data_IF_073338001384
#
_entry.id   IF_073338001384
#
_cell.length_a   1.000
_cell.length_b   1.000
_cell.length_c   1.000
_cell.angle_alpha   90.00
_cell.angle_beta   90.00
_cell.angle_gamma   90.00
#
_symmetry.space_group_name_H-M   'P 1'
#
loop_
_entity.id
_entity.type
_entity.pdbx_description
1 polymer ?
#
# COMPACT_ATOMS: atom_id res chain seq x y z
N UNK A 1 5.62 -46.63 -41.44
CA UNK A 1 5.38 -46.92 -40.08
C UNK A 1 6.13 -45.81 -39.76
N UNK A 2 7.89 -45.52 -39.93
CA UNK A 2 8.43 -43.91 -40.29
C UNK A 2 7.65 -42.86 -40.29
N UNK A 3 7.10 -42.77 -41.22
CA UNK A 3 6.94 -41.17 -41.81
C UNK A 3 5.36 -40.46 -41.18
N UNK A 4 4.92 -41.84 -40.94
CA UNK A 4 3.07 -41.81 -40.34
C UNK A 4 3.83 -41.38 -38.23
N UNK A 5 4.62 -42.04 -37.63
CA UNK A 5 5.20 -41.41 -36.43
C UNK A 5 5.89 -40.39 -36.55
N UNK A 6 6.52 -40.00 -37.95
CA UNK A 6 7.33 -38.53 -37.58
C UNK A 6 6.67 -37.20 -37.67
N UNK A 7 5.27 -37.57 -38.89
CA UNK A 7 4.31 -36.74 -38.93
C UNK A 7 3.62 -36.00 -37.32
N UNK A 8 2.89 -37.56 -36.56
CA UNK A 8 2.51 -37.39 -35.26
C UNK A 8 3.50 -36.96 -34.41
N UNK A 9 4.67 -36.48 -34.43
CA UNK A 9 5.81 -36.49 -33.39
C UNK A 9 5.90 -34.85 -33.52
N UNK A 10 5.89 -34.16 -35.09
CA UNK A 10 6.20 -32.84 -35.40
C UNK A 10 4.58 -32.39 -35.01
N UNK A 11 3.49 -33.01 -35.50
CA UNK A 11 2.44 -32.41 -35.00
C UNK A 11 1.94 -31.80 -33.59
N UNK A 12 2.59 -32.88 -32.76
CA UNK A 12 2.54 -32.68 -31.05
C UNK A 12 3.41 -31.94 -30.64
N UNK A 13 4.77 -31.61 -31.40
CA UNK A 13 5.97 -30.79 -31.03
C UNK A 13 5.28 -29.48 -31.04
N UNK A 14 5.01 -29.59 -32.81
CA UNK A 14 4.10 -28.30 -32.89
C UNK A 14 3.07 -27.35 -32.29
N UNK A 15 2.49 -28.32 -31.57
CA UNK A 15 1.49 -27.83 -31.03
C UNK A 15 1.70 -27.50 -29.71
N UNK A 16 2.39 -28.38 -28.91
CA UNK A 16 3.49 -27.77 -27.55
C UNK A 16 4.14 -26.26 -27.38
N UNK A 17 5.00 -26.36 -28.76
CA UNK A 17 5.77 -25.22 -28.65
C UNK A 17 4.59 -23.84 -29.53
N UNK A 18 3.95 -24.09 -30.14
CA UNK A 18 2.60 -22.68 -30.24
C UNK A 18 2.10 -22.70 -29.35
N UNK A 19 1.25 -23.50 -28.76
CA UNK A 19 0.68 -23.27 -27.12
C UNK A 19 1.51 -22.52 -26.30
N UNK A 20 2.77 -23.00 -26.21
CA UNK A 20 4.14 -22.60 -24.87
C UNK A 20 4.18 -21.27 -25.37
N UNK A 21 4.28 -20.66 -26.39
CA UNK A 21 4.67 -19.28 -26.98
C UNK A 21 3.68 -18.56 -26.71
N UNK A 22 2.42 -18.42 -27.19
CA UNK A 22 1.09 -17.85 -27.21
C UNK A 22 0.44 -17.63 -25.98
N UNK A 23 -0.01 -18.89 -25.21
CA UNK A 23 -0.56 -18.81 -24.20
C UNK A 23 0.48 -18.34 -22.99
N UNK A 24 1.88 -19.42 -22.50
CA UNK A 24 2.07 -19.42 -21.74
C UNK A 24 2.61 -18.07 -21.58
N UNK A 25 3.54 -17.71 -23.00
CA UNK A 25 3.88 -15.83 -22.32
C UNK A 25 3.12 -15.40 -22.11
N UNK A 26 2.00 -15.33 -22.43
CA UNK A 26 0.78 -13.79 -22.68
C UNK A 26 0.41 -13.90 -21.21
N UNK A 27 0.39 -15.29 -20.35
CA UNK A 27 -0.12 -14.96 -18.87
C UNK A 27 1.05 -14.94 -18.22
N UNK A 28 2.16 -15.00 -18.65
CA UNK A 28 3.31 -14.82 -17.61
C UNK A 28 3.76 -13.08 -18.16
N UNK A 29 3.49 -12.67 -19.01
CA UNK A 29 3.52 -11.36 -19.04
C UNK A 29 2.29 -10.33 -18.29
N UNK A 30 1.31 -10.60 -18.16
CA UNK A 30 0.10 -10.70 -17.63
C UNK A 30 -0.04 -10.76 -15.93
N UNK A 31 0.93 -11.99 -15.18
CA UNK A 31 1.07 -12.48 -13.82
C UNK A 31 2.63 -11.29 -13.89
N UNK A 32 3.25 -10.82 -15.04
CA UNK A 32 4.51 -9.80 -14.28
C UNK A 32 4.12 -8.31 -14.43
N UNK A 33 3.31 -8.27 -14.90
CA UNK A 33 2.45 -6.57 -15.10
C UNK A 33 1.33 -6.57 -13.87
N UNK A 34 0.92 -7.82 -13.42
CA UNK A 34 -0.38 -7.57 -12.35
C UNK A 34 0.84 -7.75 -11.46
N UNK A 35 2.16 -8.10 -10.75
CA UNK A 35 3.14 -7.67 -9.95
C UNK A 35 3.52 -6.75 -9.25
N UNK A 36 4.01 -6.20 -10.52
CA UNK A 36 4.99 -4.88 -11.01
C UNK A 36 3.40 -3.64 -10.32
N UNK A 37 2.19 -3.91 -10.93
CA UNK A 37 1.16 -2.51 -11.10
C UNK A 37 0.91 -3.11 -9.26
N UNK A 38 0.84 -4.08 -8.44
CA UNK A 38 0.45 -4.08 -6.88
C UNK A 38 1.69 -2.95 -6.60
N UNK A 39 3.06 -3.78 -7.00
CA UNK A 39 4.07 -3.50 -6.17
C UNK A 39 3.83 -1.39 -6.28
N UNK A 40 3.70 -1.13 -7.52
CA UNK A 40 3.53 -0.05 -7.69
C UNK A 40 2.35 0.98 -6.94
N UNK A 41 1.49 0.29 -6.89
CA UNK A 41 0.48 0.90 -6.41
C UNK A 41 0.70 1.06 -4.63
N UNK A 42 0.97 -0.26 -4.34
CA UNK A 42 1.58 -0.04 -2.80
C UNK A 42 2.93 0.98 -2.27
N UNK A 43 3.56 1.34 -3.30
CA UNK A 43 4.64 1.76 -2.73
C UNK A 43 3.99 3.45 -3.08
N UNK A 44 3.17 3.74 -4.21
CA UNK A 44 2.55 5.58 -4.23
C UNK A 44 1.73 5.40 -3.06
N UNK A 45 1.20 4.63 -2.59
CA UNK A 45 -0.06 4.63 -1.94
C UNK A 45 0.29 4.84 -0.57
N UNK A 46 1.60 4.24 -0.03
CA UNK A 46 2.31 4.43 1.02
C UNK A 46 3.64 5.32 0.71
N UNK A 47 3.70 6.55 -0.06
CA UNK A 47 4.88 7.61 0.28
C UNK A 47 3.95 9.01 0.05
N UNK A 48 4.55 9.72 0.55
CA UNK A 48 4.03 11.09 0.46
C UNK A 48 5.34 12.06 0.70
N UNK A 49 5.75 12.58 -0.53
CA UNK A 49 7.07 14.02 -0.62
C UNK A 49 6.62 15.13 0.31
N UNK A 50 7.49 15.45 1.05
CA UNK A 50 6.95 16.89 1.63
C UNK A 50 7.02 17.84 1.00
N UNK A 51 8.02 17.94 -0.31
CA UNK A 51 8.58 19.06 -1.22
C UNK A 51 7.71 19.13 -2.72
N UNK A 52 6.57 18.18 -2.29
CA UNK A 52 5.89 17.35 -3.81
C UNK A 52 4.82 16.93 -3.91
N UNK A 53 3.75 17.27 -2.70
CA UNK A 53 2.62 16.49 -2.18
C UNK A 53 1.66 16.26 -3.15
N UNK A 54 1.68 17.88 -4.45
CA UNK A 54 0.55 17.19 -5.08
C UNK A 54 0.74 16.46 -6.30
N UNK A 55 2.44 16.11 -6.28
CA UNK A 55 2.78 14.71 -7.43
C UNK A 55 2.49 13.65 -6.84
N UNK A 56 2.54 13.58 -5.10
CA UNK A 56 2.48 12.37 -4.76
C UNK A 56 1.08 11.74 -4.33
N UNK A 57 -0.02 12.73 -4.64
CA UNK A 57 -1.50 12.93 -4.55
C UNK A 57 -1.94 12.23 -5.46
N UNK A 58 -1.25 12.92 -6.97
CA UNK A 58 -1.49 12.27 -7.93
C UNK A 58 -1.10 11.04 -8.73
N UNK A 59 0.33 10.76 -7.82
CA UNK A 59 0.98 9.38 -8.02
C UNK A 59 -0.21 8.07 -7.20
N UNK A 60 -0.91 8.33 -6.18
CA UNK A 60 -1.69 7.79 -5.48
C UNK A 60 -3.12 8.06 -6.50
N UNK A 61 -3.43 9.02 -6.84
CA UNK A 61 -5.22 8.99 -7.90
C UNK A 61 -4.36 7.69 -9.59
N UNK A 62 -3.40 7.91 -9.66
CA UNK A 62 -2.95 7.58 -10.98
C UNK A 62 -2.59 5.59 -10.44
N UNK A 63 -2.60 5.41 -9.79
CA UNK A 63 -2.38 3.91 -9.29
C UNK A 63 -3.42 2.91 -8.44
N UNK A 64 -4.81 3.88 -8.17
CA UNK A 64 -5.90 3.40 -7.67
C UNK A 64 -7.24 3.28 -8.67
N UNK A 65 -8.07 2.41 -8.72
CA UNK A 65 -8.93 2.08 -9.63
C UNK A 65 -10.46 1.93 -8.06
N UNK A 66 -11.57 1.49 -8.86
CA UNK A 66 -12.77 1.47 -7.90
C UNK A 66 -12.85 2.71 -7.61
N UNK A 67 -14.32 2.36 -6.63
CA UNK A 67 -14.98 3.74 -5.97
C UNK A 67 -14.19 3.81 -4.71
N UNK A 68 -13.95 2.50 -4.10
CA UNK A 68 -13.63 2.61 -2.68
C UNK A 68 -12.12 3.59 -2.45
N UNK A 69 -11.27 3.31 -2.80
CA UNK A 69 -9.74 3.50 -2.80
C UNK A 69 -10.12 5.45 -3.74
N UNK A 70 -10.64 5.80 -4.42
CA UNK A 70 -10.63 7.09 -4.93
C UNK A 70 -11.55 8.03 -3.96
N UNK A 71 -12.86 6.92 -3.62
CA UNK A 71 -13.37 8.15 -2.51
C UNK A 71 -12.48 8.25 -1.24
N UNK A 72 -12.07 7.36 -0.70
CA UNK A 72 -10.97 6.92 0.11
C UNK A 72 -10.06 8.24 0.28
N UNK A 73 -9.14 8.28 -0.76
CA UNK A 73 -8.20 8.73 -1.12
C UNK A 73 -9.16 10.63 -1.17
N UNK A 74 -9.82 11.07 -1.94
CA UNK A 74 -10.71 12.31 -2.20
C UNK A 74 -11.04 12.71 -0.78
N UNK A 75 -11.36 11.72 0.03
CA UNK A 75 -12.09 12.12 1.25
C UNK A 75 -10.69 12.45 2.54
N UNK A 76 -9.48 12.09 2.37
CA UNK A 76 -8.52 12.57 3.02
C UNK A 76 -7.18 13.43 2.43
N UNK A 77 -7.10 13.68 1.38
CA UNK A 77 -6.25 14.13 0.41
C UNK A 77 -5.94 15.71 1.33
N UNK A 78 -6.83 17.02 1.42
CA UNK A 78 -6.80 18.14 2.27
C UNK A 78 -6.00 17.73 3.65
N UNK A 79 -6.71 16.35 4.39
CA UNK A 79 -5.90 16.41 5.69
C UNK A 79 -4.29 16.19 5.49
N UNK A 80 -4.12 15.25 4.36
CA UNK A 80 -2.74 14.81 3.63
C UNK A 80 -1.68 16.18 3.89
N UNK A 81 -2.05 16.84 2.66
CA UNK A 81 -1.90 18.30 2.90
C UNK A 81 -1.51 19.07 3.96
N UNK A 82 -2.52 19.06 4.58
CA UNK A 82 -2.70 20.05 6.10
C UNK A 82 -1.32 19.60 6.89
N UNK A 83 -1.50 18.33 7.02
CA UNK A 83 0.19 17.44 8.10
C UNK A 83 1.31 17.81 7.65
N UNK A 84 1.07 17.53 5.97
CA UNK A 84 2.35 17.58 5.61
C UNK A 84 2.86 19.19 5.92
N UNK A 85 2.28 20.29 5.45
CA UNK A 85 2.14 21.55 5.67
C UNK A 85 2.74 22.30 7.42
N UNK A 86 1.85 21.10 8.07
CA UNK A 86 2.15 21.71 9.98
C UNK A 86 3.66 21.01 10.24
N UNK A 87 4.10 19.17 9.77
CA UNK A 87 5.02 18.76 10.23
C UNK A 87 6.03 18.75 9.34
N UNK A 88 6.26 19.20 8.41
CA UNK A 88 7.26 18.87 7.25
C UNK A 88 7.64 17.08 6.88
N UNK A 89 6.53 16.15 7.60
CA UNK A 89 6.94 14.62 7.44
C UNK A 89 6.73 14.39 5.72
N UNK A 90 7.90 13.20 5.51
CA UNK A 90 7.85 12.79 4.50
C UNK A 90 7.55 11.44 4.98
N UNK A 91 7.38 10.52 3.83
CA UNK A 91 6.93 9.13 3.97
C UNK A 91 7.73 8.64 2.53
N UNK A 92 8.49 7.76 2.71
CA UNK A 92 9.16 6.93 1.49
C UNK A 92 8.86 5.05 1.65
N UNK A 93 8.44 4.76 0.61
CA UNK A 93 8.02 3.27 0.49
C UNK A 93 9.16 2.36 0.04
N UNK A 94 9.55 1.45 -0.12
CA UNK A 94 10.79 0.44 -0.67
C UNK A 94 10.00 -0.74 -0.80
N UNK A 95 10.09 -1.64 -1.95
CA UNK A 95 9.68 -2.95 -1.96
C UNK A 95 10.54 -4.16 -1.27
N UNK A 96 10.49 -4.73 -0.54
CA UNK A 96 11.30 -5.84 0.00
C UNK A 96 10.85 -6.82 -0.60
N UNK A 97 9.50 -7.04 -0.48
CA UNK A 97 8.96 -8.49 -1.54
C UNK A 97 7.43 -8.19 -2.16
N UNK A 98 7.53 -9.16 -2.88
CA UNK A 98 5.60 -9.15 -3.78
C UNK A 98 5.82 -10.38 -4.08
N UNK A 99 4.45 -10.99 -4.25
CA UNK A 99 3.82 -11.81 -4.68
C UNK A 99 2.55 -12.01 -4.98
N UNK A 100 1.92 -12.22 -6.17
CA UNK A 100 0.75 -12.48 -6.23
C UNK A 100 -0.05 -13.70 -5.41
N UNK A 101 -0.92 -13.74 -4.60
CA UNK A 101 -1.74 -14.46 -4.44
C UNK A 101 -2.87 -15.16 -4.82
N UNK A 102 -3.76 -14.23 -6.51
CA UNK A 102 -4.65 -14.63 -6.56
C UNK A 102 -4.43 -13.95 -8.17
N UNK A 103 -4.62 -14.46 -9.74
CA UNK A 103 -4.70 -13.52 -10.72
C UNK A 103 -6.03 -14.96 -11.41
N UNK A 104 -6.84 -13.52 -11.73
CA UNK A 104 -8.10 -14.31 -12.71
C UNK A 104 -7.62 -13.52 -13.95
N UNK A 105 -7.26 -13.76 -15.03
CA UNK A 105 -6.79 -13.62 -16.81
C UNK A 105 -8.24 -13.35 -17.29
N UNK A 106 -9.60 -13.50 -16.90
CA UNK A 106 -10.62 -13.75 -17.47
C UNK A 106 -11.67 -11.97 -17.03
N UNK A 107 -11.37 -12.47 -15.83
CA UNK A 107 -12.10 -11.30 -15.21
C UNK A 107 -11.58 -9.57 -14.74
N UNK A 108 -10.02 -9.84 -15.23
CA UNK A 108 -8.91 -8.89 -15.09
C UNK A 108 -8.66 -8.29 -13.69
N UNK A 109 -8.74 -9.84 -12.96
CA UNK A 109 -8.82 -9.18 -11.00
C UNK A 109 -7.14 -10.23 -10.66
N UNK A 110 -6.71 -9.19 -9.72
CA UNK A 110 -5.45 -9.69 -9.02
C UNK A 110 -5.46 -9.74 -7.73
N UNK A 111 -4.93 -10.64 -6.78
CA UNK A 111 -4.15 -10.64 -5.30
C UNK A 111 -3.14 -10.48 -5.45
N UNK A 112 -2.24 -9.91 -4.42
CA UNK A 112 -0.81 -9.59 -4.05
C UNK A 112 -0.11 -9.14 -2.55
N UNK A 113 0.28 -9.75 -1.86
CA UNK A 113 0.84 -9.42 -0.70
C UNK A 113 1.91 -8.35 -1.14
N UNK A 114 2.28 -7.34 -0.86
CA UNK A 114 3.42 -6.70 -1.16
C UNK A 114 3.99 -6.38 0.45
N UNK A 115 5.40 -6.49 0.28
CA UNK A 115 5.86 -6.04 1.90
C UNK A 115 6.54 -5.37 1.50
N UNK A 116 6.93 -3.67 2.53
CA UNK A 116 7.12 -2.56 2.51
C UNK A 116 8.20 -2.25 3.21
N UNK A 117 9.43 -1.91 2.85
CA UNK A 117 10.07 -0.83 3.67
C UNK A 117 9.95 0.44 4.11
N UNK A 118 8.85 0.69 5.02
CA UNK A 118 7.92 2.40 4.64
C UNK A 118 8.99 3.49 6.05
N UNK A 119 9.72 4.43 5.53
CA UNK A 119 10.07 5.29 5.99
C UNK A 119 9.15 6.34 6.28
N UNK A 120 8.96 6.87 7.70
CA UNK A 120 8.53 8.14 7.94
C UNK A 120 9.68 9.09 8.30
N UNK A 121 9.75 10.12 8.08
CA UNK A 121 10.90 10.87 8.34
C UNK A 121 10.36 12.76 8.56
N UNK A 122 10.50 13.34 9.52
CA UNK A 122 10.25 14.53 9.78
C UNK A 122 11.29 15.35 10.07
N UNK A 123 11.74 16.49 10.13
CA UNK A 123 12.89 17.30 10.24
C UNK A 123 13.75 16.91 10.97
N UNK A 124 13.68 16.30 12.46
CA UNK A 124 14.41 15.60 13.50
C UNK A 124 14.85 14.48 13.35
N UNK A 125 13.41 13.17 13.31
CA UNK A 125 13.67 11.72 13.69
C UNK A 125 13.35 11.11 12.04
N UNK A 126 13.09 9.82 12.68
CA UNK A 126 12.91 8.57 11.69
C UNK A 126 13.08 7.44 12.09
N UNK A 127 11.44 7.05 11.68
CA UNK A 127 11.43 5.55 11.94
C UNK A 127 10.89 4.84 10.56
N UNK A 128 11.68 3.46 10.12
CA UNK A 128 11.77 2.84 9.02
C UNK A 128 10.60 1.35 9.12
N UNK A 129 9.81 1.07 8.78
CA UNK A 129 8.24 0.18 9.63
C UNK A 129 8.54 -0.77 8.15
N UNK A 130 8.60 -2.04 8.83
CA UNK A 130 8.10 -3.06 7.50
C UNK A 130 6.37 -3.10 7.50
N UNK A 131 5.66 -2.99 6.77
CA UNK A 131 4.74 -3.17 6.25
C UNK A 131 4.42 -4.30 5.37
N UNK A 132 3.49 -4.55 5.67
CA UNK A 132 3.05 -5.76 4.59
C UNK A 132 1.42 -5.35 4.39
N UNK A 133 1.09 -5.20 3.13
CA UNK A 133 -0.20 -4.70 2.16
C UNK A 133 -0.70 -6.04 1.64
N UNK A 134 -1.52 -6.31 1.26
CA UNK A 134 -2.69 -7.09 0.63
C UNK A 134 -3.27 -6.10 -0.32
N UNK A 135 -3.40 -6.05 -1.52
CA UNK A 135 -3.71 -5.32 -2.46
C UNK A 135 -4.24 -6.49 -3.57
N UNK A 136 -5.74 -5.70 -3.25
CA UNK A 136 -6.71 -6.31 -4.68
C UNK A 136 -6.51 -5.37 -5.84
N UNK A 137 -6.16 -5.79 -7.11
CA UNK A 137 -5.59 -5.12 -7.94
C UNK A 137 -7.09 -5.59 -8.89
N UNK A 138 -7.40 -4.27 -10.13
CA UNK A 138 -8.17 -4.66 -10.99
C UNK A 138 -7.25 -4.27 -12.56
N UNK A 139 -7.69 -4.53 -13.80
CA UNK A 139 -6.91 -3.73 -14.71
C UNK A 139 -7.44 -2.81 -15.39
N UNK A 140 -7.11 -2.01 -15.44
CA UNK A 140 -8.03 -0.37 -16.13
C UNK A 140 -7.11 0.18 -17.44
N UNK A 141 -7.66 -0.49 -18.32
CA UNK A 141 -6.91 -0.51 -19.64
C UNK A 141 -6.08 -1.48 -19.54
N UNK A 142 -4.85 -0.88 -19.80
CA UNK A 142 -3.12 -1.66 -19.90
C UNK A 142 -2.83 -1.77 -18.85
N UNK A 143 -3.21 -1.19 -17.54
CA UNK A 143 -2.59 -1.14 -16.41
C UNK A 143 -3.26 -1.74 -15.37
N UNK A 144 -2.41 -2.45 -14.66
CA UNK A 144 -3.19 -3.27 -13.45
C UNK A 144 -3.01 -1.98 -12.13
N UNK A 145 -3.77 -1.77 -11.46
CA UNK A 145 -4.23 -0.90 -10.07
C UNK A 145 -4.86 -1.42 -9.22
N UNK A 146 -4.63 -0.86 -7.91
CA UNK A 146 -5.08 -1.31 -6.52
C UNK A 146 -6.59 -1.21 -6.63
N UNK A 147 -7.37 -1.66 -6.62
CA UNK A 147 -8.73 -1.82 -6.16
C UNK A 147 -9.22 -1.09 -4.74
N UNK A 148 -8.41 -2.69 -4.15
CA UNK A 148 -8.23 -2.32 -1.92
C UNK A 148 -6.58 -2.36 -1.89
N UNK A 149 -5.96 -1.86 -0.84
CA UNK A 149 -5.09 -2.17 0.21
C UNK A 149 -5.66 -2.26 1.57
N UNK A 150 -5.06 -3.03 2.08
CA UNK A 150 -4.95 -3.65 3.37
C UNK A 150 -3.93 -3.86 4.37
N UNK A 151 -3.34 -3.10 5.38
CA UNK A 151 -2.04 -3.11 5.60
C UNK A 151 -2.29 -4.24 6.94
N UNK A 152 -0.91 -5.12 7.48
CA UNK A 152 -1.31 -5.61 8.09
C UNK A 152 -0.15 -5.53 8.97
N UNK A 153 0.00 -6.39 9.96
CA UNK A 153 0.39 -6.19 11.53
C UNK A 153 2.31 -5.74 10.89
N UNK A 154 2.33 -4.08 11.44
CA UNK A 154 3.91 -3.56 10.98
C UNK A 154 4.77 -3.83 12.29
N UNK A 155 5.92 -3.86 11.42
CA UNK A 155 7.06 -3.71 12.67
C UNK A 155 8.29 -2.85 12.37
N UNK A 156 8.66 -2.47 13.96
CA UNK A 156 9.89 -1.15 13.62
C UNK A 156 10.86 -1.86 12.97
N UNK A 157 12.08 -1.63 12.33
CA UNK A 157 13.12 -1.90 11.57
C UNK A 157 14.31 -1.33 12.02
N UNK A 158 14.06 0.42 12.35
CA UNK A 158 15.29 0.88 12.35
C UNK A 158 14.29 2.34 12.99
N UNK A 159 14.70 3.02 13.93
CA UNK A 159 14.44 4.51 14.48
C UNK A 159 15.49 5.22 14.46
N UNK A 160 15.67 6.73 14.18
CA UNK A 160 16.79 7.51 14.87
C UNK A 160 16.78 8.83 14.34
N UNK A 161 17.77 9.99 14.89
CA UNK A 161 17.90 10.72 14.34
C UNK A 161 17.46 11.53 12.79
N UNK A 162 17.58 12.28 12.49
CA UNK A 162 18.13 12.89 10.31
C UNK A 162 19.15 13.09 10.94
N UNK A 163 20.31 12.77 10.13
CA UNK A 163 21.38 13.15 10.21
C UNK A 163 21.50 14.41 9.69
N UNK A 164 22.26 15.45 10.72
CA UNK A 164 22.41 16.92 10.55
C UNK A 164 21.08 17.55 11.24
N UNK A 165 20.17 16.71 11.58
CA UNK A 165 19.08 17.84 12.56
C UNK A 165 19.71 18.34 13.67
N UNK A 166 19.34 19.53 14.36
CA UNK A 166 20.28 20.08 15.46
C UNK A 166 19.58 18.79 16.61
N UNK A 167 20.54 19.06 17.55
CA UNK A 167 20.47 18.14 18.72
C UNK A 167 19.17 18.04 19.39
N UNK A 168 18.18 17.07 19.64
CA UNK A 168 16.84 17.33 20.50
C UNK A 168 17.04 17.84 21.84
N UNK A 169 16.42 18.85 22.29
CA UNK A 169 16.60 19.47 23.69
C UNK A 169 16.25 18.52 24.68
N UNK A 170 17.57 18.08 25.43
CA UNK A 170 17.42 17.00 26.65
C UNK A 170 15.83 17.43 27.48
N UNK A 171 15.22 18.11 27.74
CA UNK A 171 13.89 18.06 28.19
C UNK A 171 12.55 17.42 27.28
N UNK A 172 12.96 17.25 26.01
CA UNK A 172 11.70 17.38 25.06
C UNK A 172 11.17 15.44 25.27
N UNK A 173 10.49 15.15 25.82
CA UNK A 173 10.15 13.39 25.78
C UNK A 173 9.05 13.04 24.57
N UNK A 174 9.10 12.93 23.63
CA UNK A 174 8.31 12.48 22.88
C UNK A 174 7.01 11.87 22.96
N UNK A 175 6.36 12.05 22.46
CA UNK A 175 4.20 11.99 22.77
C UNK A 175 4.51 10.46 22.32
N UNK A 176 3.83 9.62 22.94
CA UNK A 176 3.58 8.14 22.66
C UNK A 176 2.42 8.47 21.56
N UNK A 177 2.39 8.15 20.63
CA UNK A 177 1.32 7.68 19.84
C UNK A 177 1.46 8.16 18.19
N UNK A 178 2.28 8.75 17.61
CA UNK A 178 2.16 8.86 15.93
C UNK A 178 3.03 7.95 15.20
N UNK A 179 3.00 6.82 15.20
CA UNK A 179 3.76 5.91 14.68
C UNK A 179 2.67 5.25 13.76
N UNK A 180 1.50 6.19 13.53
CA UNK A 180 0.70 5.50 12.50
C UNK A 180 1.11 6.31 10.97
N UNK A 181 1.93 5.67 10.10
CA UNK A 181 1.46 5.82 8.55
C UNK A 181 -0.50 6.16 8.18
N UNK A 182 -0.35 7.11 7.42
CA UNK A 182 -1.64 7.20 7.18
C UNK A 182 -2.23 6.16 5.93
N UNK A 183 -2.66 5.16 6.82
CA UNK A 183 -3.41 4.29 5.71
C UNK A 183 -4.15 4.83 5.32
N UNK A 184 -4.87 4.91 3.79
CA UNK A 184 -6.00 5.15 3.23
C UNK A 184 -6.82 4.13 3.57
N UNK A 185 -7.84 4.73 4.85
CA UNK A 185 -8.74 3.80 5.19
C UNK A 185 -8.88 4.03 6.99
N UNK A 186 -8.05 5.00 7.56
CA UNK A 186 -7.87 5.59 8.65
C UNK A 186 -9.31 6.39 8.82
N UNK A 187 -10.40 5.91 8.44
CA UNK A 187 -12.08 6.37 8.61
C UNK A 187 -12.07 6.13 10.54
N UNK A 188 -11.44 7.39 10.49
CA UNK A 188 -11.90 7.32 12.57
C UNK A 188 -13.38 7.04 12.56
N UNK A 189 -14.06 6.19 12.70
CA UNK A 189 -14.54 5.34 13.55
C UNK A 189 -15.10 5.95 14.94
N UNK A 190 -15.89 7.08 15.38
CA UNK A 190 -15.92 7.68 16.77
C UNK A 190 -16.36 6.17 17.62
N UNK A 191 -15.05 5.81 18.79
CA UNK A 191 -14.95 4.97 19.91
C UNK A 191 -16.98 5.32 20.82
N UNK A 192 -17.23 4.86 20.82
CA UNK A 192 -18.89 4.99 21.60
C UNK A 192 -18.35 5.38 22.97
N UNK A 193 -18.25 6.52 23.45
CA UNK A 193 -18.14 7.39 24.41
C UNK A 193 -18.17 6.89 25.71
N UNK A 194 -17.28 6.88 26.16
CA UNK A 194 -16.93 6.99 27.61
C UNK A 194 -17.62 7.75 28.69
N UNK A 195 -18.92 7.62 29.17
CA UNK A 195 -19.81 8.55 30.28
C UNK A 195 -19.60 8.84 30.76
N UNK A 196 -18.76 9.95 31.04
CA UNK A 196 -17.98 10.08 32.46
C UNK A 196 -19.29 11.35 32.72
N UNK A 197 -19.71 10.96 34.19
CA UNK A 197 -20.58 12.10 34.81
C UNK A 197 -21.43 11.59 35.82
N UNK A 198 -21.67 11.91 36.96
CA UNK A 198 -20.50 12.41 37.89
C UNK A 198 -20.95 11.55 38.91
N UNK A 199 -20.52 11.78 40.00
CA UNK A 199 -20.69 11.08 41.93
C UNK A 199 -21.73 11.66 42.53
N UNK A 200 -22.48 10.96 43.39
CA UNK A 200 -23.54 11.22 44.61
C UNK A 200 -23.19 12.00 45.60
N UNK A 201 -23.83 13.00 45.33
CA UNK A 201 -24.14 13.82 46.64
C UNK A 201 -24.98 13.34 47.19
N UNK A 202 -24.16 12.72 48.69
CA UNK A 202 -25.43 12.26 49.50
C UNK A 202 -25.65 13.78 49.91
N UNK A 203 -27.05 14.20 50.27
CA UNK A 203 -27.77 15.12 51.35
C UNK A 203 -29.20 13.75 51.68
N UNK A 204 -28.91 14.01 53.41
CA UNK A 204 -29.97 13.53 54.06
C UNK A 204 -30.86 14.48 54.35
N UNK A 205 -32.33 13.82 55.02
CA UNK A 205 -33.61 14.34 55.12
C UNK A 205 -33.51 14.75 56.45
N UNK A 206 -34.67 16.07 56.81
CA UNK A 206 -35.52 14.95 57.65
C UNK A 206 -37.01 15.59 56.54
#
# INVERSE_FOLDING_TARGET
MLAAVALGAAVWFGYGWGHALLVDRAAAETRDAALSGAMQAAVNLNSVDADAVDMSLENMRSSITGDALRNDLAATEEDIRARVAETGTSMSAEVLFGTLTELNTDDDLGKALVVLAVRTQTPEYFVTNKVPVLVSLRKDGDVWKAETIEPLASVEMESGPVPGAPAPDPGAQPAPGDTGAPAPGDTGAPAPGDTGAPAPEGEGGP
#
